data_IF_094126367305
#
_entry.id   IF_094126367305
#
_cell.length_a   1.000
_cell.length_b   1.000
_cell.length_c   1.000
_cell.angle_alpha   90.00
_cell.angle_beta   90.00
_cell.angle_gamma   90.00
#
_symmetry.space_group_name_H-M   'P 1'
#
loop_
_entity.id
_entity.type
_entity.pdbx_description
1 polymer ?
#
# COMPACT_ATOMS: atom_id res chain seq x y z
N UNK A 1 18.36 -40.50 -71.74
CA UNK A 1 16.66 -40.32 -71.27
C UNK A 1 16.36 -40.79 -70.22
N UNK A 2 16.44 -39.91 -68.82
CA UNK A 2 16.26 -40.92 -67.22
C UNK A 2 15.00 -38.78 -66.74
N UNK A 3 14.35 -39.57 -66.20
CA UNK A 3 13.41 -38.33 -65.57
C UNK A 3 13.89 -37.34 -64.34
N UNK A 4 13.49 -36.44 -64.06
CA UNK A 4 13.57 -35.77 -62.88
C UNK A 4 13.32 -36.21 -61.86
N UNK A 5 14.10 -36.41 -60.72
CA UNK A 5 12.95 -37.30 -59.41
C UNK A 5 12.73 -36.30 -58.67
N UNK A 6 11.15 -36.52 -58.37
CA UNK A 6 10.21 -35.70 -58.26
C UNK A 6 10.99 -35.77 -56.42
N UNK A 7 10.94 -35.00 -55.85
CA UNK A 7 11.51 -34.64 -54.27
C UNK A 7 10.12 -34.04 -53.53
N UNK A 8 9.46 -35.17 -53.15
CA UNK A 8 7.96 -34.76 -51.95
C UNK A 8 8.39 -33.95 -50.48
N UNK A 9 7.72 -33.09 -50.22
CA UNK A 9 8.35 -31.57 -49.20
C UNK A 9 8.40 -33.15 -47.92
N UNK A 10 9.17 -32.44 -47.01
CA UNK A 10 9.18 -33.09 -45.97
C UNK A 10 8.15 -32.39 -44.81
N UNK A 11 7.22 -33.50 -44.33
CA UNK A 11 6.31 -33.22 -43.31
C UNK A 11 6.97 -32.26 -41.79
N UNK A 12 6.17 -31.07 -42.15
CA UNK A 12 6.55 -30.20 -40.31
C UNK A 12 5.99 -30.68 -39.42
N UNK A 13 7.06 -30.57 -38.45
CA UNK A 13 6.82 -31.27 -37.21
C UNK A 13 5.59 -30.30 -36.38
N UNK A 14 4.91 -30.93 -35.52
CA UNK A 14 3.33 -30.91 -34.76
C UNK A 14 3.88 -29.55 -33.99
N UNK A 15 3.12 -28.82 -33.62
CA UNK A 15 3.55 -27.97 -32.52
C UNK A 15 2.89 -28.48 -31.10
N UNK A 16 4.25 -28.22 -30.20
CA UNK A 16 4.05 -28.52 -28.77
C UNK A 16 2.88 -28.25 -27.79
N UNK A 17 2.22 -29.48 -26.94
CA UNK A 17 1.49 -28.80 -26.10
C UNK A 17 1.50 -28.05 -25.16
N UNK A 18 0.94 -26.53 -25.20
CA UNK A 18 1.00 -25.54 -24.41
C UNK A 18 1.35 -25.98 -22.70
N UNK A 19 2.19 -25.61 -22.10
CA UNK A 19 2.15 -26.23 -20.40
C UNK A 19 1.03 -25.60 -19.29
N UNK A 20 -0.05 -26.60 -19.32
CA UNK A 20 -1.13 -26.16 -18.07
C UNK A 20 -1.08 -25.08 -17.06
N UNK A 21 -1.27 -24.25 -16.47
CA UNK A 21 -1.43 -23.43 -15.55
C UNK A 21 -1.26 -23.68 -14.09
N UNK A 22 0.05 -23.56 -13.78
CA UNK A 22 0.29 -23.52 -12.71
C UNK A 22 -0.77 -23.48 -11.88
N UNK A 23 -0.29 -24.62 -10.61
CA UNK A 23 -1.64 -23.95 -9.46
C UNK A 23 -1.44 -23.26 -8.41
N UNK A 24 -2.64 -22.15 -7.95
CA UNK A 24 -2.05 -21.17 -7.07
C UNK A 24 -1.66 -21.66 -5.88
N UNK A 25 -0.73 -20.62 -5.12
CA UNK A 25 -0.27 -21.11 -4.05
C UNK A 25 -1.62 -20.97 -3.20
N UNK A 26 -1.64 -22.04 -2.24
CA UNK A 26 -2.15 -22.07 -0.99
C UNK A 26 -1.92 -21.38 0.34
N UNK A 27 -3.06 -20.45 0.67
CA UNK A 27 -2.62 -19.44 1.26
C UNK A 27 -2.70 -20.53 2.98
N UNK A 28 -1.35 -19.67 3.10
CA UNK A 28 -1.22 -19.98 4.47
C UNK A 28 -2.48 -20.42 5.58
N UNK A 29 -2.71 -21.35 6.60
CA UNK A 29 -3.82 -21.05 7.64
C UNK A 29 -3.08 -20.24 8.82
N UNK A 30 -3.65 -18.83 8.41
CA UNK A 30 -3.32 -18.01 9.47
C UNK A 30 -4.30 -18.24 10.81
N UNK A 31 -3.72 -17.70 11.85
CA UNK A 31 -4.94 -17.72 13.15
C UNK A 31 -6.04 -17.96 13.31
N UNK A 32 -6.71 -18.72 13.85
CA UNK A 32 -8.28 -18.68 14.03
C UNK A 32 -8.28 -17.14 14.59
N UNK A 33 -9.55 -16.67 13.49
CA UNK A 33 -10.43 -15.27 14.51
C UNK A 33 -10.47 -15.48 15.70
N UNK A 34 -10.35 -14.47 15.97
CA UNK A 34 -10.81 -14.25 17.45
C UNK A 34 -12.19 -14.20 17.35
N UNK A 35 -13.51 -14.95 18.74
CA UNK A 35 -14.50 -14.44 18.86
C UNK A 35 -14.89 -13.12 18.51
N UNK A 36 -14.36 -11.64 18.82
CA UNK A 36 -14.57 -10.38 18.31
C UNK A 36 -14.22 -10.16 17.26
N UNK A 37 -13.41 -11.04 16.34
CA UNK A 37 -13.24 -10.63 14.47
C UNK A 37 -14.37 -11.50 14.01
N UNK A 38 -14.83 -12.39 14.48
CA UNK A 38 -16.17 -12.93 13.56
C UNK A 38 -17.11 -12.09 13.74
N UNK A 39 -17.69 -11.56 15.26
CA UNK A 39 -18.81 -10.90 15.36
C UNK A 39 -18.58 -9.32 14.29
N UNK A 40 -17.32 -8.57 14.44
CA UNK A 40 -16.99 -7.76 13.41
C UNK A 40 -17.13 -7.92 12.24
N UNK A 41 -16.85 -9.33 11.97
CA UNK A 41 -17.04 -9.61 10.10
C UNK A 41 -18.98 -9.60 10.23
N UNK A 42 -19.40 -10.14 10.66
CA UNK A 42 -20.91 -10.72 10.37
C UNK A 42 -21.20 -9.03 10.59
N UNK A 43 -20.70 -7.96 11.70
CA UNK A 43 -22.02 -6.64 11.45
C UNK A 43 -21.52 -5.68 10.56
N UNK A 44 -20.40 -6.29 9.82
CA UNK A 44 -19.99 -5.82 8.55
C UNK A 44 -20.52 -5.57 7.07
N UNK A 45 -21.77 -6.38 7.08
CA UNK A 45 -22.27 -6.78 6.18
C UNK A 45 -24.05 -6.69 6.57
N UNK A 46 -24.09 -6.10 7.80
CA UNK A 46 -25.45 -5.41 8.42
C UNK A 46 -26.03 -3.96 7.15
N UNK A 47 -27.22 -4.15 6.87
CA UNK A 47 -27.66 -2.82 6.00
C UNK A 47 -27.63 -1.96 7.15
N UNK A 48 -27.34 -1.46 7.93
CA UNK A 48 -27.66 -0.48 8.97
C UNK A 48 -25.77 -0.11 10.15
N UNK A 49 -24.86 -0.94 8.72
CA UNK A 49 -23.54 -0.92 8.96
C UNK A 49 -23.53 0.97 9.08
N UNK A 50 -23.29 2.17 9.96
CA UNK A 50 -22.85 3.33 10.37
C UNK A 50 -21.15 3.55 10.56
N UNK A 51 -21.04 4.63 9.83
CA UNK A 51 -19.47 5.09 10.00
C UNK A 51 -19.54 5.00 12.22
N UNK A 52 -20.37 5.44 12.36
CA UNK A 52 -20.15 5.77 14.06
C UNK A 52 -19.45 4.23 14.90
N UNK A 53 -20.73 3.33 14.05
CA UNK A 53 -20.46 1.68 14.87
C UNK A 53 -19.12 1.32 14.16
N UNK A 54 -18.72 1.53 12.83
CA UNK A 54 -16.81 1.19 12.57
C UNK A 54 -16.26 1.65 13.43
N UNK A 55 -16.39 3.34 13.73
CA UNK A 55 -15.20 3.78 14.55
C UNK A 55 -15.58 3.11 16.43
N UNK A 56 -16.32 3.00 16.41
CA UNK A 56 -16.68 2.65 17.84
C UNK A 56 -15.89 0.79 18.20
N UNK A 57 -16.01 0.15 16.84
CA UNK A 57 -15.35 -1.22 16.71
C UNK A 57 -13.84 -0.81 16.66
N UNK A 58 -13.12 0.23 15.90
CA UNK A 58 -12.07 0.71 16.01
C UNK A 58 -11.06 0.81 17.13
N UNK A 59 -11.96 1.47 18.32
CA UNK A 59 -11.53 1.34 19.67
C UNK A 59 -12.04 0.99 20.42
N UNK A 60 -12.44 -0.18 20.46
CA UNK A 60 -13.09 -1.43 20.95
C UNK A 60 -11.61 -2.28 21.49
N UNK A 61 -10.93 -2.86 22.42
CA UNK A 61 -9.90 -3.69 22.39
C UNK A 61 -10.27 -5.04 21.32
N UNK A 62 -8.43 -4.97 20.84
CA UNK A 62 -8.77 -5.63 19.83
C UNK A 62 -8.85 -5.23 18.12
N UNK A 63 -9.62 -4.76 17.94
CA UNK A 63 -9.89 -3.34 16.98
C UNK A 63 -10.15 -4.29 15.98
N UNK A 64 -9.23 -3.84 14.74
CA UNK A 64 -8.68 -4.27 13.72
C UNK A 64 -7.78 -4.80 13.40
N UNK A 65 -7.53 -5.72 14.36
CA UNK A 65 -5.91 -6.48 14.51
C UNK A 65 -5.86 -7.49 13.27
N UNK A 66 -6.76 -8.12 12.92
CA UNK A 66 -6.88 -9.30 11.55
C UNK A 66 -6.50 -8.78 10.58
N UNK A 67 -5.53 -8.93 9.53
CA UNK A 67 -5.55 -8.66 8.05
C UNK A 67 -6.70 -8.63 7.43
N UNK A 68 -7.37 -10.01 7.45
CA UNK A 68 -8.27 -10.18 6.79
C UNK A 68 -9.75 -9.11 7.39
N UNK A 69 -9.82 -8.92 8.22
CA UNK A 69 -10.51 -7.42 8.73
C UNK A 69 -10.28 -6.16 7.99
N UNK A 70 -8.91 -5.90 8.35
CA UNK A 70 -8.36 -4.76 7.49
C UNK A 70 -9.03 -4.45 6.11
N UNK A 71 -8.90 -5.90 5.21
CA UNK A 71 -9.49 -5.99 4.05
C UNK A 71 -10.40 -5.76 3.69
N UNK A 72 -11.33 -5.75 4.41
CA UNK A 72 -12.44 -5.49 4.04
C UNK A 72 -13.04 -4.06 5.40
N UNK A 73 -12.52 -3.60 6.24
CA UNK A 73 -13.06 -2.23 7.17
C UNK A 73 -12.31 -1.22 5.90
N UNK A 74 -11.13 -1.22 5.81
CA UNK A 74 -10.31 0.32 5.41
C UNK A 74 -10.91 0.52 3.80
N UNK A 75 -11.19 -0.12 3.07
CA UNK A 75 -12.22 0.55 2.03
C UNK A 75 -13.38 1.39 2.62
N UNK A 76 -13.90 0.64 3.12
CA UNK A 76 -15.67 1.14 3.68
C UNK A 76 -14.96 2.26 4.71
N UNK A 77 -13.73 2.64 5.71
CA UNK A 77 -13.73 3.65 6.38
C UNK A 77 -13.52 4.78 5.45
N UNK A 78 -13.15 4.32 3.71
CA UNK A 78 -12.94 5.96 2.91
C UNK A 78 -13.76 5.69 2.09
N UNK A 79 -14.78 5.31 1.79
CA UNK A 79 -16.05 5.16 1.44
C UNK A 79 -15.70 4.44 0.13
N UNK A 80 -14.75 3.58 0.08
CA UNK A 80 -14.09 2.82 -1.41
C UNK A 80 -14.93 1.76 -1.21
N UNK A 81 -15.71 0.98 -2.76
CA UNK A 81 -16.98 0.00 -2.96
C UNK A 81 -15.49 -0.33 -3.66
N UNK A 82 -15.41 -1.88 -3.13
CA UNK A 82 -15.17 -2.84 -3.95
C UNK A 82 -15.29 -3.46 -5.03
N UNK A 83 -16.49 -3.42 -4.69
CA UNK A 83 -17.88 -4.05 -5.99
C UNK A 83 -17.74 -3.23 -6.78
N UNK A 84 -17.63 -1.76 -6.64
CA UNK A 84 -18.21 -1.16 -7.80
C UNK A 84 -16.70 -1.12 -8.59
N UNK A 85 -15.62 -1.33 -8.06
CA UNK A 85 -14.39 -1.14 -8.78
C UNK A 85 -14.14 -2.61 -9.00
N UNK A 86 -14.81 -3.42 -8.80
CA UNK A 86 -14.63 -4.91 -9.74
C UNK A 86 -15.21 -4.76 -10.78
N UNK A 87 -16.64 -4.43 -10.67
CA UNK A 87 -17.10 -4.14 -12.00
C UNK A 87 -16.85 -2.62 -13.03
N UNK A 88 -16.28 -2.05 -12.59
CA UNK A 88 -15.89 -1.03 -13.47
C UNK A 88 -14.58 -0.49 -14.29
N UNK A 89 -13.65 -1.43 -12.96
CA UNK A 89 -12.35 -0.95 -12.68
C UNK A 89 -12.09 0.09 -12.64
N UNK A 90 -10.73 1.33 -12.34
CA UNK A 90 -10.39 2.42 -12.29
C UNK A 90 -11.00 3.13 -13.04
N UNK A 91 -11.57 3.23 -14.55
CA UNK A 91 -11.73 3.78 -15.12
C UNK A 91 -10.67 4.43 -16.33
N UNK A 92 -9.20 3.87 -16.09
CA UNK A 92 -8.03 4.12 -16.90
C UNK A 92 -7.14 3.17 -17.02
N UNK A 93 -6.72 3.13 -18.01
CA UNK A 93 -5.29 1.81 -18.24
C UNK A 93 -4.31 2.07 -17.36
N UNK A 94 -4.89 1.37 -16.30
CA UNK A 94 -3.52 1.00 -15.04
C UNK A 94 -2.58 0.28 -15.58
N UNK A 95 -2.56 -0.67 -16.78
CA UNK A 95 -0.99 -1.02 -16.68
C UNK A 95 -0.17 -0.50 -17.85
N UNK A 96 -0.88 0.63 -18.60
CA UNK A 96 -0.25 1.65 -19.05
C UNK A 96 0.03 2.83 -17.85
N UNK A 97 -0.43 3.32 -17.46
CA UNK A 97 0.34 4.19 -16.39
C UNK A 97 1.12 3.51 -15.67
N UNK A 98 1.12 2.28 -15.15
CA UNK A 98 2.12 1.74 -14.12
C UNK A 98 3.34 1.75 -14.99
N UNK A 99 3.56 1.44 -16.35
CA UNK A 99 4.18 1.32 -16.85
C UNK A 99 5.04 3.24 -17.53
N UNK A 100 3.99 4.26 -17.57
CA UNK A 100 4.65 5.38 -17.89
C UNK A 100 5.12 6.20 -17.06
N UNK A 101 6.78 6.75 -17.36
CA UNK A 101 7.33 7.28 -16.56
C UNK A 101 6.81 8.83 -16.32
N UNK A 102 6.96 8.91 -15.19
CA UNK A 102 6.28 10.13 -14.46
C UNK A 102 7.07 11.28 -14.23
N UNK A 103 7.29 12.86 -13.53
CA UNK A 103 8.15 13.76 -13.23
C UNK A 103 8.66 13.27 -12.03
N UNK A 104 8.44 12.15 -11.04
CA UNK A 104 8.78 11.62 -9.76
C UNK A 104 9.71 9.87 -9.74
N UNK A 105 9.37 9.67 -10.79
CA UNK A 105 9.83 8.16 -11.55
C UNK A 105 11.35 8.09 -10.94
N UNK A 106 12.26 8.97 -11.10
CA UNK A 106 13.95 8.81 -10.51
C UNK A 106 13.33 8.45 -8.77
N UNK A 107 12.97 9.15 -7.86
CA UNK A 107 12.72 9.24 -6.68
C UNK A 107 12.00 8.28 -6.51
N UNK A 108 10.92 7.82 -7.43
CA UNK A 108 10.21 6.56 -6.38
C UNK A 108 11.24 5.35 -7.05
N UNK A 109 12.08 5.05 -7.61
CA UNK A 109 12.73 4.01 -7.88
C UNK A 109 14.17 4.00 -6.86
N UNK A 110 15.02 5.03 -6.06
CA UNK A 110 15.09 4.95 -5.14
C UNK A 110 14.58 4.26 -3.88
N UNK A 111 13.93 5.07 -3.04
CA UNK A 111 12.72 4.84 -2.06
C UNK A 111 12.18 3.31 -2.47
N UNK A 112 11.77 2.98 -3.55
CA UNK A 112 10.54 1.38 -3.75
C UNK A 112 11.94 0.60 -3.34
N UNK A 113 13.14 0.94 -3.79
CA UNK A 113 14.57 0.32 -3.75
C UNK A 113 14.91 -0.29 -2.24
N UNK A 114 14.51 1.13 -1.65
CA UNK A 114 14.91 0.51 0.61
C UNK A 114 13.75 0.30 1.08
N UNK A 115 12.78 0.30 0.54
CA UNK A 115 11.34 -0.55 0.64
C UNK A 115 11.40 -1.34 1.49
N UNK A 116 10.26 -1.61 2.45
CA UNK A 116 10.10 -3.14 3.06
C UNK A 116 10.92 -3.82 3.71
N UNK A 117 11.83 -3.31 4.33
CA UNK A 117 13.05 -3.62 5.06
C UNK A 117 12.85 -3.45 6.80
N UNK A 118 11.87 -2.28 6.80
CA UNK A 118 11.85 -1.71 8.68
C UNK A 118 10.96 -3.00 8.99
N UNK A 119 9.75 -3.29 8.08
CA UNK A 119 8.85 -4.26 9.23
C UNK A 119 9.21 -5.40 9.45
N UNK A 120 9.38 -5.33 11.21
CA UNK A 120 9.85 -6.97 11.89
C UNK A 120 8.80 -8.35 11.47
N UNK A 121 7.70 -8.09 10.48
CA UNK A 121 6.75 -8.62 10.11
C UNK A 121 7.34 -9.29 8.64
N UNK A 122 7.81 -8.85 8.00
CA UNK A 122 9.00 -8.97 6.40
C UNK A 122 10.26 -9.07 6.56
N UNK A 123 10.78 -9.12 7.92
CA UNK A 123 12.34 -9.45 8.62
C UNK A 123 12.83 -11.09 7.80
N UNK A 124 11.89 -12.13 7.50
CA UNK A 124 12.05 -13.52 7.12
C UNK A 124 11.58 -13.51 5.32
N UNK A 125 11.14 -12.16 5.04
CA UNK A 125 11.40 -12.67 3.62
C UNK A 125 12.43 -12.54 2.36
N UNK A 126 12.79 -13.67 1.84
CA UNK A 126 13.67 -14.07 0.98
C UNK A 126 13.68 -12.74 -0.28
N UNK A 127 14.72 -12.05 -0.65
CA UNK A 127 14.88 -11.15 -1.59
C UNK A 127 14.33 -11.35 -2.95
N UNK A 128 13.93 -12.43 -3.37
CA UNK A 128 12.67 -12.55 -4.35
C UNK A 128 11.04 -12.24 -4.00
N UNK A 129 10.71 -12.64 -2.93
CA UNK A 129 9.72 -12.20 -2.48
C UNK A 129 9.40 -10.95 -1.96
N UNK A 130 10.68 -9.85 -1.75
CA UNK A 130 10.37 -8.92 -1.25
C UNK A 130 10.96 -8.05 -2.71
N UNK A 131 11.48 -8.44 -3.74
CA UNK A 131 11.87 -7.55 -5.27
C UNK A 131 10.29 -7.57 -5.77
N UNK A 132 9.44 -8.91 -5.81
CA UNK A 132 7.99 -9.05 -6.68
C UNK A 132 7.25 -8.16 -6.04
N UNK A 133 7.38 -7.89 -4.52
CA UNK A 133 6.21 -7.00 -3.80
C UNK A 133 6.60 -5.73 -4.05
N UNK A 134 8.06 -5.13 -4.22
CA UNK A 134 8.41 -4.10 -5.16
C UNK A 134 7.83 -3.45 -5.95
N UNK A 135 8.61 -4.68 -7.29
CA UNK A 135 7.56 -4.58 -8.27
C UNK A 135 6.25 -3.96 -8.61
N UNK A 136 5.44 -4.60 -7.43
CA UNK A 136 4.25 -4.00 -7.30
C UNK A 136 3.95 -2.68 -6.53
N UNK A 137 4.80 -2.48 -5.95
CA UNK A 137 4.79 -1.09 -5.12
C UNK A 137 5.05 -0.09 -6.50
N UNK A 138 5.88 -0.35 -7.00
CA UNK A 138 6.33 0.65 -7.95
C UNK A 138 5.42 0.96 -9.02
N UNK A 139 4.93 -0.25 -9.88
CA UNK A 139 3.72 0.04 -10.70
C UNK A 139 2.59 0.98 -9.60
N UNK A 140 2.24 0.66 -8.66
CA UNK A 140 0.82 1.43 -8.41
C UNK A 140 1.73 2.92 -8.20
N UNK A 141 2.69 3.14 -7.45
CA UNK A 141 3.20 4.35 -7.09
C UNK A 141 3.30 5.04 -8.74
N UNK A 142 4.01 4.22 -9.87
CA UNK A 142 3.89 5.57 -11.17
C UNK A 142 2.55 5.27 -11.92
N UNK A 143 1.61 4.26 -11.35
CA UNK A 143 0.66 4.80 -11.90
C UNK A 143 -0.14 5.68 -11.42
N UNK A 144 -0.19 5.80 -10.00
CA UNK A 144 -0.52 6.96 -8.92
C UNK A 144 -0.08 8.18 -9.19
N UNK A 145 1.24 8.71 -9.52
CA UNK A 145 1.64 9.79 -9.66
C UNK A 145 1.58 10.22 -11.16
N UNK A 146 1.09 9.30 -12.19
CA UNK A 146 1.20 9.61 -13.50
C UNK A 146 -0.70 10.46 -13.42
N UNK A 147 -1.28 9.54 -13.19
CA UNK A 147 -3.00 9.96 -12.89
C UNK A 147 -2.98 11.35 -12.14
N UNK A 148 -2.39 11.34 -11.28
CA UNK A 148 -2.31 12.72 -9.99
C UNK A 148 -1.38 13.71 -10.34
N UNK A 149 -1.31 14.45 -11.53
CA UNK A 149 0.40 15.46 -11.75
C UNK A 149 -0.17 16.66 -10.60
N UNK A 150 -1.68 16.97 -10.14
CA UNK A 150 -1.46 17.61 -9.16
C UNK A 150 -0.94 17.20 -7.67
N UNK A 151 -0.92 16.35 -7.52
CA UNK A 151 0.37 15.90 -6.64
C UNK A 151 1.52 15.79 -6.28
N UNK A 152 2.07 16.24 -5.25
CA UNK A 152 3.60 16.31 -5.09
C UNK A 152 4.17 14.90 -4.10
N UNK A 153 4.91 13.92 -5.04
CA UNK A 153 5.45 13.35 -3.65
C UNK A 153 6.83 13.33 -2.98
N UNK A 154 6.35 12.59 -1.89
CA UNK A 154 7.22 13.19 -0.55
C UNK A 154 7.86 11.81 -0.42
N UNK A 155 9.36 11.84 0.43
CA UNK A 155 10.05 10.66 0.81
C UNK A 155 9.00 10.51 2.25
N UNK A 156 9.16 9.07 2.00
CA UNK A 156 7.91 8.47 3.15
C UNK A 156 6.51 8.04 2.39
N UNK A 157 6.23 8.21 1.54
CA UNK A 157 4.57 7.94 0.45
C UNK A 157 4.73 6.70 0.44
N UNK A 158 5.70 5.93 -0.41
CA UNK A 158 6.27 4.83 -0.83
C UNK A 158 5.46 3.69 0.50
N UNK A 159 6.23 4.24 2.46
CA UNK A 159 5.93 3.44 3.06
C UNK A 159 4.45 3.10 3.14
N UNK A 160 3.46 4.34 3.08
CA UNK A 160 2.17 4.18 3.34
C UNK A 160 1.55 3.57 2.45
N UNK A 161 1.86 4.01 0.96
CA UNK A 161 1.46 2.56 -0.03
C UNK A 161 1.88 1.49 -0.01
N UNK A 162 2.89 1.19 0.82
CA UNK A 162 3.44 -0.41 0.72
C UNK A 162 2.53 -0.73 1.83
N UNK A 163 2.18 -0.44 3.08
CA UNK A 163 1.47 -0.88 3.99
C UNK A 163 -0.19 -0.86 3.49
N UNK A 164 -0.44 -0.02 2.59
CA UNK A 164 -2.00 -0.42 1.88
C UNK A 164 -1.96 -1.35 1.13
N UNK A 165 -0.71 -1.46 0.28
CA UNK A 165 -0.98 -2.91 -0.94
C UNK A 165 -0.84 -4.02 -0.18
N UNK A 166 0.13 -4.26 0.97
CA UNK A 166 0.50 -5.03 2.09
C UNK A 166 -0.77 -5.87 2.81
N UNK A 167 -1.47 -4.76 3.16
CA UNK A 167 -2.97 -4.80 3.72
C UNK A 167 -4.15 -5.91 2.85
N UNK A 168 -4.62 -4.61 2.35
CA UNK A 168 -5.37 -4.76 0.76
C UNK A 168 -5.15 -6.01 0.15
N UNK A 169 -3.84 -6.34 -0.33
CA UNK A 169 -3.28 -7.53 -1.45
C UNK A 169 -3.55 -7.45 -2.51
N UNK A 170 -4.77 -6.54 -2.99
CA UNK A 170 -5.11 -5.94 -4.21
C UNK A 170 -4.52 -4.94 -5.03
N UNK A 171 -3.84 -4.47 -6.02
CA UNK A 171 -3.23 -3.77 -6.64
C UNK A 171 -4.63 -2.43 -6.92
N UNK A 172 -5.35 -2.41 -7.67
CA UNK A 172 -6.38 -1.26 -7.85
C UNK A 172 -7.21 -1.32 -6.96
N UNK A 173 -7.55 -2.04 -5.78
CA UNK A 173 -7.74 -1.51 -4.54
C UNK A 173 -6.88 -0.99 -3.64
N UNK A 174 -5.57 -0.98 -3.53
CA UNK A 174 -4.62 -0.25 -3.12
C UNK A 174 -4.83 1.49 -3.56
N UNK A 175 -4.77 1.56 -5.29
CA UNK A 175 -5.10 2.42 -5.82
C UNK A 175 -5.94 3.34 -5.02
N UNK A 176 -7.63 2.83 -5.42
CA UNK A 176 -8.51 3.59 -4.70
C UNK A 176 -8.55 3.92 -3.36
N UNK A 177 -7.83 2.90 -2.51
CA UNK A 177 -7.49 3.60 -1.15
C UNK A 177 -6.41 4.43 -0.92
N UNK A 178 -5.28 4.55 -1.69
CA UNK A 178 -4.32 5.21 -1.75
C UNK A 178 -5.02 6.48 -2.23
N UNK A 179 -5.81 6.87 -3.74
CA UNK A 179 -6.32 8.12 -3.81
C UNK A 179 -7.41 8.92 -2.94
N UNK A 180 -8.12 7.99 -1.90
CA UNK A 180 -8.75 8.70 -1.12
C UNK A 180 -7.96 9.27 -0.28
N UNK A 181 -6.86 8.32 0.13
CA UNK A 181 -6.31 8.84 0.94
C UNK A 181 -5.79 10.53 1.33
N UNK A 182 -4.79 10.29 -0.16
CA UNK A 182 -4.40 11.03 -0.71
C UNK A 182 -4.60 12.88 -0.99
N UNK A 183 -6.15 12.54 -0.79
CA UNK A 183 -7.28 13.62 -1.20
C UNK A 183 -8.04 13.98 -0.39
N UNK A 184 -7.54 13.36 0.97
CA UNK A 184 -8.47 13.70 2.04
C UNK A 184 -6.97 13.81 2.96
N UNK A 185 -6.51 13.06 3.96
CA UNK A 185 -5.70 12.83 5.22
C UNK A 185 -4.44 12.86 4.70
N UNK A 186 -4.04 13.15 3.89
CA UNK A 186 -2.20 13.34 3.38
C UNK A 186 -2.11 14.07 2.07
N UNK A 187 -3.27 15.26 1.99
CA UNK A 187 -3.30 16.32 1.15
C UNK A 187 -2.27 17.40 1.52
N UNK A 188 -2.72 17.65 2.76
CA UNK A 188 -1.46 18.71 2.91
C UNK A 188 0.17 18.10 3.09
N UNK A 189 0.49 16.86 3.04
CA UNK A 189 1.40 16.20 2.55
C UNK A 189 1.77 16.54 1.43
N UNK A 190 1.06 16.24 0.50
CA UNK A 190 1.36 16.06 -0.92
C UNK A 190 0.85 17.37 -1.78
N UNK A 191 1.10 18.87 -0.87
CA UNK A 191 1.50 19.86 -1.50
C UNK A 191 2.43 20.22 -2.33
N UNK A 192 2.27 20.87 -2.95
CA UNK A 192 3.51 21.71 -4.08
C UNK A 192 4.74 22.41 -2.64
N UNK A 193 4.27 22.75 -1.26
CA UNK A 193 5.30 23.09 -0.57
C UNK A 193 4.30 22.32 0.80
N UNK A 194 5.66 22.27 2.17
CA UNK A 194 5.38 21.84 3.54
C UNK A 194 4.67 22.89 4.43
N UNK A 195 4.19 23.85 3.66
CA UNK A 195 3.70 25.31 4.40
C UNK A 195 2.57 24.67 5.50
N UNK A 196 1.53 24.09 5.06
CA UNK A 196 0.24 23.16 5.62
C UNK A 196 0.63 22.38 6.57
N UNK A 197 2.04 21.11 6.26
CA UNK A 197 2.64 20.34 7.54
C UNK A 197 3.15 21.21 8.53
N UNK A 198 3.95 22.70 8.19
CA UNK A 198 4.55 23.27 9.05
C UNK A 198 3.78 23.81 10.09
N UNK A 199 2.35 24.63 9.76
CA UNK A 199 1.47 25.42 10.45
C UNK A 199 0.29 24.20 10.99
N UNK A 200 0.48 22.54 10.94
CA UNK A 200 0.00 21.71 11.78
C UNK A 200 0.92 21.34 12.73
N UNK A 201 2.22 21.28 12.58
CA UNK A 201 3.17 20.90 13.42
C UNK A 201 3.37 21.78 14.64
N UNK A 202 2.86 23.36 14.10
CA UNK A 202 2.80 24.55 15.01
C UNK A 202 2.14 23.96 15.92
N UNK A 203 0.70 23.72 14.87
CA UNK A 203 -0.71 23.52 16.34
C UNK A 203 -0.30 22.56 17.30
N UNK A 204 0.48 21.11 16.75
CA UNK A 204 0.72 20.19 17.94
C UNK A 204 1.47 20.17 18.69
N UNK A 205 2.33 21.02 18.71
CA UNK A 205 3.60 21.99 19.60
C UNK A 205 2.64 22.58 20.65
N UNK A 206 1.78 23.83 20.02
CA UNK A 206 0.82 24.05 21.11
C UNK A 206 -0.22 23.19 21.88
N UNK A 207 -0.94 22.21 21.77
CA UNK A 207 -1.58 21.50 21.95
C UNK A 207 -0.67 20.56 22.76
N UNK A 208 0.78 20.27 22.58
CA UNK A 208 1.72 19.59 23.71
C UNK A 208 2.13 20.75 25.05
N UNK A 209 2.35 21.43 24.82
CA UNK A 209 2.55 22.53 26.07
C UNK A 209 1.79 23.02 27.02
N UNK A 210 0.48 23.03 26.00
CA UNK A 210 -0.62 23.00 26.89
C UNK A 210 -0.97 21.83 28.00
N UNK A 211 -0.67 20.18 27.39
CA UNK A 211 -1.36 18.85 27.78
C UNK A 211 0.00 18.50 28.93
N UNK A 212 1.34 19.37 28.33
CA UNK A 212 2.45 18.68 29.50
C UNK A 212 3.52 19.80 29.13
N UNK A 213 3.29 20.98 29.97
CA UNK A 213 4.43 21.57 30.12
C UNK A 213 6.04 21.32 30.24
N UNK A 214 5.75 20.22 30.96
CA UNK A 214 6.91 19.73 31.94
C UNK A 214 7.47 19.01 30.68
N UNK A 215 6.87 18.16 30.15
CA UNK A 215 7.56 17.74 29.05
C UNK A 215 8.48 18.93 27.59
N UNK A 216 7.95 19.75 27.62
CA UNK A 216 8.37 20.53 26.92
C UNK A 216 9.27 21.74 27.23
N UNK A 217 9.71 21.52 28.45
CA UNK A 217 11.06 22.25 29.43
C UNK A 217 12.24 21.75 28.59
N UNK A 218 13.22 22.98 28.40
CA UNK A 218 14.25 22.89 28.46
C UNK A 218 15.14 21.82 29.33
N UNK A 219 16.17 20.73 28.59
CA UNK A 219 16.85 19.75 29.55
C UNK A 219 17.45 21.08 30.73
N UNK A 220 17.51 20.29 31.71
CA UNK A 220 18.36 20.94 32.38
C UNK A 220 20.13 20.96 32.42
N UNK A 221 20.80 22.30 32.82
CA UNK A 221 21.55 22.44 31.77
C UNK A 221 22.70 20.87 32.32
N UNK A 222 23.43 21.01 31.29
CA UNK A 222 24.58 19.45 31.37
C UNK A 222 25.76 19.57 32.67
N UNK A 223 25.57 18.61 33.74
CA UNK A 223 26.43 18.79 35.10
C UNK A 223 28.15 19.36 34.13
N UNK A 224 28.61 20.00 35.04
CA UNK A 224 29.73 20.61 35.10
C UNK A 224 30.99 19.57 34.86
N UNK A 225 31.66 19.59 33.75
CA UNK A 225 32.91 18.58 33.80
C UNK A 225 34.23 19.03 34.93
N UNK A 226 33.76 17.44 35.95
CA UNK A 226 35.33 17.59 36.70
C UNK A 226 36.24 18.19 36.41
N UNK A 227 36.75 18.50 36.84
CA UNK A 227 38.12 19.38 36.70
C UNK A 227 39.15 18.54 36.68
N UNK A 228 39.69 18.75 35.36
CA UNK A 228 41.43 17.49 34.88
C UNK A 228 42.05 17.42 36.00
N UNK A 229 42.59 16.17 36.10
CA UNK A 229 43.65 15.39 37.24
C UNK A 229 44.87 16.24 37.32
#
# INVERSE_FOLDING_TARGET
>A
RAPPQNRKPKPKPKPKPSPSPSPKPKADPGPSLSAACKRILAELEAPDLTFVKLRDFAYAPGGFQARSLRQKVWPKLLGVDRYALQASGLGFDYAHAARTPNGFTSQLDKDVSRSLHHFTLLSRWKGKRRNLKRAQLMRLLNAFMGEHPELHYYQGFHDVAAVVLLVVGDESLAYAVLDRLSHTFLRDCMAPTFKQVEMLLRHAFTLLRLADPAFMAPPPPPRPRPPPP
#
